data_IF_621652989094
#
_entry.id   IF_621652989094
#
_cell.length_a   1.000
_cell.length_b   1.000
_cell.length_c   1.000
_cell.angle_alpha   90.00
_cell.angle_beta   90.00
_cell.angle_gamma   90.00
#
_symmetry.space_group_name_H-M   'P 1'
#
loop_
_entity.id
_entity.type
_entity.pdbx_description
1 polymer ?
#
# COMPACT_ATOMS: atom_id res chain seq x y z
N UNK A 1 17.06 -10.32 -5.99
CA UNK A 1 15.41 -9.86 -5.54
C UNK A 1 15.38 -9.09 -4.81
N UNK A 2 14.25 -7.86 -4.88
CA UNK A 2 14.07 -7.01 -3.28
C UNK A 2 12.76 -7.51 -2.94
N UNK A 3 12.48 -7.39 -1.51
CA UNK A 3 11.69 -8.51 -1.09
C UNK A 3 11.28 -7.69 -0.07
N UNK A 4 9.84 -7.44 0.01
CA UNK A 4 9.35 -6.73 1.47
C UNK A 4 9.72 -7.87 2.52
N UNK A 5 9.87 -7.16 3.62
CA UNK A 5 9.63 -8.21 5.24
C UNK A 5 8.60 -7.55 6.22
N UNK A 6 7.97 -8.37 6.72
CA UNK A 6 7.58 -7.63 7.68
C UNK A 6 8.05 -7.15 9.16
N UNK A 7 8.22 -5.79 9.25
CA UNK A 7 8.98 -5.36 10.64
C UNK A 7 9.81 -4.53 10.07
N UNK A 8 9.57 -4.65 8.50
CA UNK A 8 10.78 -3.51 8.30
C UNK A 8 10.25 -2.00 8.41
N UNK A 9 11.18 -1.26 8.82
CA UNK A 9 11.17 0.10 9.05
C UNK A 9 11.62 1.17 8.19
N UNK A 10 10.42 1.97 7.80
CA UNK A 10 11.26 3.51 7.05
C UNK A 10 11.38 4.59 7.56
N UNK A 11 12.00 5.16 8.04
CA UNK A 11 12.60 6.48 8.30
C UNK A 11 11.52 7.59 7.48
N UNK A 12 11.69 7.81 5.69
CA UNK A 12 11.27 8.46 5.10
C UNK A 12 10.07 7.97 3.72
N UNK A 13 9.61 8.71 3.47
CA UNK A 13 8.64 8.20 2.96
C UNK A 13 9.22 8.08 1.49
N UNK A 14 10.33 8.67 0.90
CA UNK A 14 11.42 8.76 -0.51
C UNK A 14 12.14 7.61 -0.20
N UNK A 15 12.42 6.71 1.22
CA UNK A 15 12.79 5.40 1.05
C UNK A 15 11.80 4.51 0.72
N UNK A 16 10.69 4.32 1.14
CA UNK A 16 9.84 3.33 0.49
C UNK A 16 9.36 3.62 -0.73
N UNK A 17 9.11 4.69 -1.54
CA UNK A 17 9.01 4.72 -3.07
C UNK A 17 9.89 4.34 -3.64
N UNK A 18 11.37 4.60 -3.17
CA UNK A 18 12.22 3.97 -3.90
C UNK A 18 12.54 2.75 -4.10
N UNK A 19 12.12 1.72 -2.38
CA UNK A 19 12.24 0.16 -2.49
C UNK A 19 10.88 -0.25 -3.22
N UNK A 20 9.85 0.51 -3.52
CA UNK A 20 8.86 -0.04 -4.37
C UNK A 20 8.99 -0.10 -5.82
N UNK A 21 9.92 1.06 -6.24
CA UNK A 21 10.02 0.68 -7.62
C UNK A 21 10.76 -0.38 -7.89
N UNK A 22 12.21 -0.38 -7.16
CA UNK A 22 12.96 -1.70 -7.29
C UNK A 22 11.88 -3.19 -7.48
N UNK A 23 10.98 -3.10 -6.12
CA UNK A 23 9.90 -4.33 -6.31
C UNK A 23 9.56 -4.38 -7.85
N UNK A 24 8.73 -3.41 -8.33
CA UNK A 24 8.23 -3.03 -9.48
C UNK A 24 9.26 -3.74 -10.43
N UNK A 25 10.33 -3.23 -10.70
CA UNK A 25 11.41 -3.71 -11.63
C UNK A 25 11.69 -5.36 -11.45
N UNK A 26 12.22 -5.63 -10.21
CA UNK A 26 12.16 -6.97 -9.44
C UNK A 26 11.60 -7.91 -9.65
N UNK A 27 10.39 -7.77 -9.81
CA UNK A 27 8.92 -8.34 -10.06
C UNK A 27 8.53 -8.56 -11.13
N UNK A 28 8.94 -7.53 -11.70
CA UNK A 28 7.50 -6.52 -13.19
C UNK A 28 6.32 -6.90 -12.80
N UNK A 29 6.40 -6.35 -11.82
CA UNK A 29 4.88 -5.76 -11.02
C UNK A 29 4.43 -4.22 -11.31
N UNK A 30 2.90 -3.94 -11.22
CA UNK A 30 2.34 -3.29 -11.27
C UNK A 30 1.75 -2.95 -10.01
N UNK A 31 1.86 -2.11 -9.27
CA UNK A 31 1.53 -1.47 -7.51
C UNK A 31 0.67 -0.38 -7.65
N UNK A 32 -0.55 -0.21 -7.29
CA UNK A 32 -1.16 0.87 -7.33
C UNK A 32 -1.86 0.84 -5.82
N UNK A 33 -2.62 2.16 -5.22
CA UNK A 33 -2.68 2.18 -3.99
C UNK A 33 -4.36 2.01 -3.54
N UNK A 34 -4.79 0.63 -2.72
CA UNK A 34 -5.81 0.34 -3.05
C UNK A 34 -6.32 1.47 -1.71
N UNK A 35 -5.42 1.49 -0.64
CA UNK A 35 -6.02 2.62 0.68
C UNK A 35 -5.38 3.58 1.00
N UNK A 36 -5.35 4.79 1.82
CA UNK A 36 -4.12 5.49 1.96
C UNK A 36 -4.71 6.41 2.88
N UNK A 37 -4.75 6.65 4.14
CA UNK A 37 -4.48 7.51 5.02
C UNK A 37 -3.42 7.97 5.44
N UNK A 38 -3.91 9.74 5.45
CA UNK A 38 -2.92 10.16 5.73
C UNK A 38 -2.54 10.41 7.42
N UNK A 39 -1.28 11.22 7.70
CA UNK A 39 -1.43 11.37 9.43
C UNK A 39 -2.21 12.35 10.02
N UNK A 40 -2.44 13.55 8.93
CA UNK A 40 -3.57 14.73 9.42
C UNK A 40 -5.02 14.42 9.50
N UNK A 41 -5.59 13.07 9.10
CA UNK A 41 -6.93 12.34 9.45
C UNK A 41 -6.49 11.51 10.38
N UNK A 42 -5.50 10.67 10.36
CA UNK A 42 -5.37 10.19 11.98
C UNK A 42 -5.35 10.83 13.32
N UNK A 43 -4.40 12.01 13.10
CA UNK A 43 -4.09 12.96 14.29
C UNK A 43 -5.98 13.66 14.87
N UNK A 44 -6.56 13.97 13.59
CA UNK A 44 -8.30 14.53 13.64
C UNK A 44 -9.17 13.62 13.94
N UNK A 45 -8.69 12.15 13.56
CA UNK A 45 -9.74 10.95 14.19
C UNK A 45 -9.27 11.05 15.74
N UNK A 46 -8.30 11.21 16.43
CA UNK A 46 -8.15 10.90 17.62
C UNK A 46 -6.88 9.75 17.85
N UNK A 47 -7.23 8.89 16.92
CA UNK A 47 -6.16 7.42 16.59
C UNK A 47 -4.43 7.92 16.90
N UNK A 48 -4.32 9.05 16.33
CA UNK A 48 -2.98 9.63 17.18
C UNK A 48 -2.69 10.73 18.08
N UNK A 49 -2.75 10.99 18.95
CA UNK A 49 -2.34 11.63 19.96
C UNK A 49 -1.48 12.77 18.89
N UNK A 50 -2.33 14.18 19.44
CA UNK A 50 -1.31 15.37 18.79
C UNK A 50 -0.17 15.71 19.13
N UNK A 51 -0.13 15.14 20.76
CA UNK A 51 0.96 15.60 21.22
C UNK A 51 2.52 14.70 20.91
N UNK A 52 2.20 14.04 19.81
CA UNK A 52 3.41 12.95 19.46
C UNK A 52 4.32 13.76 18.40
N UNK A 53 5.16 13.97 18.73
CA UNK A 53 6.33 14.54 17.88
C UNK A 53 6.11 13.95 15.97
N UNK A 54 5.84 14.19 15.67
CA UNK A 54 5.01 13.61 14.18
C UNK A 54 6.13 13.62 13.11
N UNK A 55 6.64 12.48 12.72
CA UNK A 55 8.07 13.09 11.53
C UNK A 55 6.98 13.33 10.15
N UNK A 56 7.12 14.72 9.76
CA UNK A 56 6.56 15.41 8.68
C UNK A 56 7.14 14.60 7.12
N UNK A 57 7.97 14.09 7.27
CA UNK A 57 8.70 13.28 6.13
C UNK A 57 7.93 12.19 6.02
N UNK A 58 6.73 11.42 7.11
CA UNK A 58 5.66 10.30 6.73
C UNK A 58 4.50 11.33 6.62
N UNK A 59 3.74 11.05 5.16
CA UNK A 59 2.81 11.58 4.50
C UNK A 59 1.47 10.34 5.25
N UNK A 60 1.73 9.31 4.92
CA UNK A 60 1.20 8.24 5.67
C UNK A 60 0.89 7.67 6.90
N UNK A 61 -0.40 7.99 7.54
CA UNK A 61 -0.60 6.85 8.77
C UNK A 61 -0.81 5.73 8.50
N UNK A 62 -1.27 4.79 7.41
CA UNK A 62 -1.51 4.00 6.56
C UNK A 62 -1.77 3.62 5.16
N UNK A 63 -0.91 2.78 4.70
CA UNK A 63 -0.78 2.85 3.05
C UNK A 63 -1.03 1.17 2.77
N UNK A 64 -2.05 1.37 1.89
CA UNK A 64 -2.03 -0.36 1.42
C UNK A 64 -1.55 -0.54 0.10
N UNK A 65 -0.30 -0.85 -0.71
CA UNK A 65 -0.69 -1.20 -2.12
C UNK A 65 -0.99 -2.67 -2.11
N UNK A 66 -1.63 -2.54 -3.37
CA UNK A 66 -2.27 -3.73 -4.57
C UNK A 66 -1.94 -3.86 -5.90
N UNK A 67 -1.63 -5.48 -6.55
CA UNK A 67 -1.42 -5.11 -7.38
C UNK A 67 -2.57 -4.06 -8.62
N UNK A 68 -1.84 -4.00 -9.89
CA UNK A 68 -2.97 -3.64 -10.61
C UNK A 68 -4.04 -4.47 -11.20
N UNK A 69 -3.99 -5.39 -11.34
CA UNK A 69 -4.47 -6.68 -11.77
C UNK A 69 -5.83 -7.08 -10.40
N UNK A 70 -4.87 -6.41 -9.03
CA UNK A 70 -5.81 -6.82 -7.89
C UNK A 70 -7.45 -5.51 -7.95
N UNK A 71 -7.52 -6.06 -6.90
CA UNK A 71 -9.04 -5.12 -5.79
C UNK A 71 -9.93 -5.65 -6.95
N UNK A 72 -10.85 -5.19 -6.29
CA UNK A 72 -12.57 -5.30 -6.52
C UNK A 72 -12.85 -4.38 -7.28
N UNK A 73 -13.61 -4.24 -8.41
CA UNK A 73 -14.05 -2.88 -9.47
C UNK A 73 -15.65 -3.22 -8.57
N UNK A 74 -15.88 -2.27 -7.85
CA UNK A 74 -17.16 -1.80 -6.76
C UNK A 74 -18.16 -1.42 -7.64
N UNK A 75 -18.91 -2.06 -9.13
CA UNK A 75 -19.87 -1.40 -9.91
C UNK A 75 -21.05 -0.64 -8.95
N UNK A 76 -20.54 0.61 -8.95
CA UNK A 76 -22.23 1.47 -8.87
C UNK A 76 -23.23 1.58 -10.11
N UNK A 77 -22.89 0.82 -10.93
CA UNK A 77 -24.20 0.57 -12.13
C UNK A 77 -25.29 -0.06 -11.80
N UNK A 78 -26.12 0.45 -12.68
CA UNK A 78 -27.36 -0.59 -12.55
C UNK A 78 -27.57 -1.72 -13.55
N UNK A 79 -26.32 -1.93 -14.51
CA UNK A 79 -26.48 -3.08 -15.29
C UNK A 79 -26.75 -3.14 -16.60
N UNK A 80 -26.54 -1.88 -17.51
CA UNK A 80 -26.73 -1.43 -18.72
C UNK A 80 -25.36 -2.32 -19.65
N UNK A 81 -23.96 -2.43 -19.53
CA UNK A 81 -22.91 -3.12 -19.83
C UNK A 81 -22.42 -4.29 -19.38
N UNK A 82 -22.35 -5.53 -20.39
CA UNK A 82 -21.84 -6.70 -20.32
C UNK A 82 -20.23 -6.91 -20.48
N UNK A 83 -19.62 -5.37 -19.75
CA UNK A 83 -17.54 -5.42 -20.06
C UNK A 83 -17.41 -5.19 -18.85
N UNK A 84 -17.19 -6.13 -18.02
CA UNK A 84 -16.30 -5.78 -17.03
C UNK A 84 -14.68 -6.58 -17.07
N UNK A 85 -13.68 -5.34 -16.97
CA UNK A 85 -12.85 -5.52 -16.81
C UNK A 85 -12.33 -6.55 -15.80
N UNK A 86 -12.28 -7.76 -15.78
CA UNK A 86 -12.29 -9.17 -14.72
C UNK A 86 -10.77 -8.55 -14.13
N UNK A 87 -10.96 -7.93 -12.93
CA UNK A 87 -9.58 -7.96 -12.27
C UNK A 87 -9.96 -9.24 -11.70
N UNK A 88 -7.93 -9.87 -11.53
CA UNK A 88 -8.48 -11.21 -11.49
C UNK A 88 -7.93 -11.64 -9.55
N UNK A 89 -8.62 -10.26 -8.89
CA UNK A 89 -8.77 -10.61 -7.62
C UNK A 89 -7.52 -11.42 -7.11
N UNK A 90 -5.94 -10.46 -8.26
CA UNK A 90 -4.66 -10.48 -7.44
C UNK A 90 -4.47 -10.62 -5.83
N UNK A 91 -3.97 -11.21 -5.19
CA UNK A 91 -3.63 -12.00 -3.99
C UNK A 91 -2.37 -10.67 -3.12
N UNK A 92 -1.65 -10.08 -3.91
CA UNK A 92 -0.40 -9.39 -3.76
C UNK A 92 -0.93 -8.16 -3.16
N UNK A 93 -0.82 -7.95 -1.99
CA UNK A 93 -0.95 -6.70 -0.88
C UNK A 93 0.51 -6.31 -0.51
N UNK A 94 0.80 -5.40 0.32
CA UNK A 94 1.59 -4.56 0.82
C UNK A 94 0.76 -3.54 1.57
N UNK A 95 1.07 -3.94 2.43
CA UNK A 95 0.26 -2.97 4.19
C UNK A 95 1.09 -2.37 4.66
N UNK A 96 1.64 -1.08 5.23
CA UNK A 96 2.40 -0.27 5.80
C UNK A 96 1.60 0.35 6.74
N UNK A 97 1.87 0.74 7.88
CA UNK A 97 1.34 1.88 8.80
C UNK A 97 2.66 2.38 9.52
N UNK A 98 2.01 3.29 9.81
CA UNK A 98 2.94 4.18 11.13
C UNK A 98 3.20 3.10 12.52
N UNK A 99 4.39 3.56 13.03
CA UNK A 99 4.72 2.70 14.19
C UNK A 99 4.07 3.53 15.23
N UNK A 100 4.19 2.82 16.40
CA UNK A 100 3.56 3.35 17.92
C UNK A 100 4.26 5.26 18.30
N UNK A 101 5.10 5.32 17.42
CA UNK A 101 6.11 6.30 18.08
C UNK A 101 6.04 7.50 16.70
N UNK A 102 5.69 7.56 15.75
CA UNK A 102 4.73 7.62 14.72
C UNK A 102 6.50 8.50 14.15
N UNK A 103 7.50 8.06 13.95
CA UNK A 103 8.50 8.35 13.31
C UNK A 103 8.67 7.82 12.20
N UNK A 104 8.52 6.29 12.06
CA UNK A 104 8.69 5.58 11.31
C UNK A 104 7.29 5.16 10.56
N UNK A 105 7.48 4.28 9.01
CA UNK A 105 6.81 3.54 8.27
C UNK A 105 6.91 2.13 8.56
N UNK A 106 6.36 0.80 9.34
CA UNK A 106 6.09 -0.18 9.26
C UNK A 106 5.49 -1.50 8.45
N UNK A 107 6.45 -2.04 7.80
CA UNK A 107 5.53 -3.00 7.11
C UNK A 107 4.97 -4.21 7.90
N UNK A 108 3.37 -4.26 8.11
CA UNK A 108 2.41 -4.69 8.74
C UNK A 108 2.35 -6.14 8.30
N UNK A 109 2.26 -5.89 7.26
CA UNK A 109 1.97 -7.34 6.41
C UNK A 109 1.99 -7.05 4.81
N UNK A 110 2.71 -8.27 4.29
CA UNK A 110 3.15 -8.15 2.99
C UNK A 110 2.92 -9.37 2.01
N UNK A 111 1.56 -9.23 1.43
CA UNK A 111 1.53 -10.71 -0.05
C UNK A 111 2.18 -10.74 -1.36
N UNK A 112 2.89 -11.15 -1.58
CA UNK A 112 3.63 -11.73 -2.53
C UNK A 112 3.36 -12.22 -3.61
N UNK A 113 2.48 -13.27 -3.40
CA UNK A 113 1.79 -14.21 -4.06
C UNK A 113 1.12 -13.39 -5.44
N UNK A 114 1.04 -13.73 -6.49
CA UNK A 114 0.35 -13.51 -7.52
C UNK A 114 -0.28 -14.75 -8.33
N UNK A 115 -1.73 -14.71 -8.79
CA UNK A 115 -2.60 -15.78 -9.57
C UNK A 115 -2.70 -15.46 -10.94
N UNK A 116 -1.90 -15.04 -11.45
CA UNK A 116 -1.67 -14.88 -12.71
C UNK A 116 -0.22 -14.51 -13.58
N UNK A 117 0.29 -14.69 -14.33
CA UNK A 117 1.31 -14.75 -15.39
C UNK A 117 1.70 -13.16 -14.69
N UNK A 118 2.75 -13.20 -14.49
CA UNK A 118 3.42 -11.63 -14.06
C UNK A 118 4.21 -11.44 -15.65
N UNK A 119 3.67 -10.80 -16.55
CA UNK A 119 4.43 -10.74 -17.81
C UNK A 119 6.01 -10.22 -17.66
N UNK A 120 6.73 -11.13 -17.60
CA UNK A 120 8.33 -10.88 -17.14
C UNK A 120 8.87 -9.87 -18.02
#
# INVERSE_FOLDING_TARGET
>A
KCSFTVGEKFSSFEDLLNKIEKFKEDHSTELSIAASRKLESAVNTKRLSKDKNINKSLIYFEIKYICIEGGKCKSRSKGARKTSTLKKECPLFISLGTDKDAQSLVVKNVNLEHNHEVNR
#
